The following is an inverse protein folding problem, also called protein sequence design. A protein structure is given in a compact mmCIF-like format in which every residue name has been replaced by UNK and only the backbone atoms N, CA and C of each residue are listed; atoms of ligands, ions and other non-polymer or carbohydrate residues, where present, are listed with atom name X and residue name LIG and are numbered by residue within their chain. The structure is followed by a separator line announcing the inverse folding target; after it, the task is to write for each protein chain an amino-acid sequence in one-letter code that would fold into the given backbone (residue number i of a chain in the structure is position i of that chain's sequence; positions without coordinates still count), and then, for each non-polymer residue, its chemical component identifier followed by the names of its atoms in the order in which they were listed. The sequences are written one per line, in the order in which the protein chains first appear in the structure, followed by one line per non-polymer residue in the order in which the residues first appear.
data_IF_219741140787
#
_entry.id   IF_219741140787
#
_cell.length_a   1.000
_cell.length_b   1.000
_cell.length_c   1.000
_cell.angle_alpha   90.00
_cell.angle_beta   90.00
_cell.angle_gamma   90.00
#
_symmetry.space_group_name_H-M   'P 1'
#
loop_
_entity.id
_entity.type
_entity.pdbx_description
1 polymer ?
#
# COMPACT_ATOMS: atom_id res chain seq x y z
N UNK A 1 -20.27 10.40 -14.09
CA UNK A 1 -19.02 9.99 -14.19
C UNK A 1 -17.88 11.06 -14.82
N UNK A 2 -18.32 12.02 -15.67
CA UNK A 2 -16.79 13.37 -16.45
C UNK A 2 -16.57 13.54 -15.26
N UNK A 3 -16.25 13.67 -14.34
CA UNK A 3 -15.48 14.61 -13.08
C UNK A 3 -15.26 13.50 -11.99
N UNK A 4 -15.45 12.08 -11.92
CA UNK A 4 -14.48 11.14 -10.69
C UNK A 4 -13.13 11.41 -11.31
N UNK A 5 -12.60 11.56 -10.63
CA UNK A 5 -10.80 11.08 -10.23
C UNK A 5 -10.49 9.60 -10.27
N UNK A 6 -9.62 9.11 -11.10
CA UNK A 6 -9.08 7.63 -10.12
C UNK A 6 -8.16 7.67 -9.48
N UNK A 7 -8.12 6.46 -8.85
CA UNK A 7 -7.81 6.09 -7.17
C UNK A 7 -6.05 6.66 -7.51
N UNK A 8 -5.62 6.40 -8.02
CA UNK A 8 -3.86 6.86 -8.19
C UNK A 8 -3.70 8.01 -8.20
N UNK A 9 -4.52 8.97 -8.82
CA UNK A 9 -4.73 10.61 -8.78
C UNK A 9 -4.90 11.14 -7.51
N UNK A 10 -6.29 10.60 -6.86
CA UNK A 10 -6.61 10.99 -5.26
C UNK A 10 -5.49 10.51 -4.80
N UNK A 11 -4.55 9.32 -4.36
CA UNK A 11 -3.77 8.91 -3.61
C UNK A 11 -2.23 10.19 -4.16
N UNK A 12 -2.45 10.31 -4.90
CA UNK A 12 -1.11 11.22 -5.27
C UNK A 12 -1.68 12.83 -5.00
N UNK A 13 -2.71 13.35 -5.15
CA UNK A 13 -3.03 14.40 -4.63
C UNK A 13 -3.23 14.36 -3.08
N UNK A 14 -3.68 13.05 -2.19
CA UNK A 14 -3.88 13.76 -0.78
C UNK A 14 -2.17 13.06 -0.10
N UNK A 15 -0.81 12.79 -0.74
CA UNK A 15 0.04 13.30 -0.58
C UNK A 15 1.39 14.07 -0.66
N UNK A 16 0.37 14.84 -1.34
CA UNK A 16 1.29 15.79 -2.41
C UNK A 16 2.13 17.11 -1.00
N UNK A 17 1.84 17.70 0.02
CA UNK A 17 1.99 18.08 0.75
C UNK A 17 2.16 17.41 2.26
N UNK A 18 1.94 15.97 2.07
CA UNK A 18 2.25 15.42 3.66
C UNK A 18 3.89 14.78 4.10
N UNK A 19 4.06 14.56 4.80
CA UNK A 19 5.41 14.46 5.63
C UNK A 19 5.13 12.63 5.97
N UNK A 20 4.35 12.13 6.40
CA UNK A 20 4.04 10.97 6.81
C UNK A 20 2.69 10.21 5.86
N UNK A 21 3.06 9.01 6.40
CA UNK A 21 2.04 8.34 5.63
C UNK A 21 2.13 7.00 5.65
N UNK A 22 0.61 6.02 5.30
CA UNK A 22 1.12 4.08 5.88
C UNK A 22 -0.04 3.58 5.00
N UNK A 23 0.08 2.94 4.42
CA UNK A 23 -1.39 2.25 3.40
C UNK A 23 -1.44 0.78 3.74
N UNK A 24 -2.15 -0.15 3.26
CA UNK A 24 -2.28 -1.63 3.45
C UNK A 24 -3.07 -2.10 2.15
N UNK A 25 -2.74 -3.14 1.81
CA UNK A 25 -3.35 -3.22 0.15
C UNK A 25 -3.26 -4.72 0.48
N UNK A 26 -4.19 -5.70 -0.09
CA UNK A 26 -4.52 -7.25 0.23
C UNK A 26 -3.71 -7.76 -1.01
N UNK A 27 -3.92 -7.32 -2.50
CA UNK A 27 -3.32 -7.19 -3.55
C UNK A 27 -2.49 -6.54 -3.96
N UNK A 28 -1.38 -6.80 -4.77
CA UNK A 28 -0.40 -5.55 -5.52
C UNK A 28 0.30 -6.37 -6.28
N UNK A 29 0.55 -5.49 -7.65
CA UNK A 29 1.08 -6.20 -8.92
C UNK A 29 1.92 -4.83 -9.18
N UNK A 30 3.21 -5.55 -10.06
CA UNK A 30 4.66 -4.50 -10.19
C UNK A 30 3.74 -3.16 -10.97
N UNK A 31 2.82 -3.17 -11.89
CA UNK A 31 2.29 -2.18 -12.28
C UNK A 31 1.67 -1.45 -11.69
N UNK A 32 0.90 -1.90 -10.67
CA UNK A 32 0.06 -0.89 -9.71
C UNK A 32 1.07 -0.21 -9.22
N UNK A 33 2.43 -1.03 -8.28
CA UNK A 33 3.53 -0.03 -7.32
C UNK A 33 4.12 0.73 -8.48
N UNK A 34 4.65 0.55 -9.49
CA UNK A 34 5.25 1.16 -10.41
C UNK A 34 4.17 2.74 -10.93
N UNK A 35 2.85 2.54 -10.78
CA UNK A 35 1.94 3.25 -11.35
C UNK A 35 1.86 4.63 -10.19
N UNK A 36 1.92 4.00 -8.86
CA UNK A 36 1.70 4.97 -7.35
C UNK A 36 3.25 5.16 -7.15
N UNK A 37 4.17 4.43 -6.57
CA UNK A 37 5.02 4.51 -5.89
C UNK A 37 6.39 5.40 -6.93
N UNK A 38 6.50 5.23 -7.98
CA UNK A 38 7.20 5.34 -9.05
C UNK A 38 6.98 6.72 -9.57
N UNK A 39 5.63 7.00 -8.94
CA UNK A 39 5.08 9.00 -9.96
C UNK A 39 5.90 9.82 -9.46
N UNK A 40 5.93 10.88 -10.47
CA UNK A 40 7.20 12.01 -9.16
C UNK A 40 6.64 12.84 -8.02
N UNK A 41 5.07 12.57 -7.64
CA UNK A 41 4.55 13.41 -6.68
C UNK A 41 4.57 12.52 -5.73
N UNK A 42 4.56 10.86 -5.74
CA UNK A 42 4.83 10.39 -4.62
C UNK A 42 6.46 10.17 -4.14
N UNK A 43 7.15 10.29 -5.02
CA UNK A 43 8.92 10.60 -4.75
C UNK A 43 8.86 11.65 -4.36
N UNK A 44 8.44 12.84 -4.50
CA UNK A 44 8.58 14.07 -4.11
C UNK A 44 8.15 13.88 -2.60
N UNK A 45 7.43 13.19 -2.19
CA UNK A 45 6.34 13.14 -1.12
C UNK A 45 7.52 12.11 -0.35
N UNK A 46 7.98 11.40 -0.93
CA UNK A 46 9.24 9.90 -0.25
C UNK A 46 10.55 10.94 0.19
N UNK A 47 11.48 11.74 -0.38
CA UNK A 47 12.15 12.53 -0.31
C UNK A 47 11.83 13.59 1.52
N UNK A 48 10.72 13.99 1.46
CA UNK A 48 10.68 14.87 2.93
C UNK A 48 10.04 14.30 3.73
N UNK A 49 9.18 13.28 3.27
CA UNK A 49 8.59 12.31 4.65
C UNK A 49 8.75 10.56 4.47
N UNK A 50 8.14 10.10 5.17
CA UNK A 50 8.02 8.63 5.35
C UNK A 50 6.68 7.81 5.24
N UNK A 51 6.42 6.19 4.29
CA UNK A 51 5.84 5.71 4.30
C UNK A 51 5.91 4.85 4.60
N UNK A 52 4.85 3.68 5.48
CA UNK A 52 5.08 2.14 5.60
C UNK A 52 3.77 2.01 4.87
N UNK A 53 4.62 0.86 3.58
CA UNK A 53 3.47 0.12 2.97
C UNK A 53 3.46 -1.65 3.59
N UNK A 54 2.39 -1.69 3.88
CA UNK A 54 1.72 -3.17 3.97
C UNK A 54 1.19 -3.81 2.60
N UNK A 55 1.40 -5.20 2.08
CA UNK A 55 0.91 -5.79 0.73
C UNK A 55 0.78 -7.40 1.54
N UNK A 56 -0.50 -7.36 1.21
CA UNK A 56 -1.03 -9.45 1.36
C UNK A 56 -0.03 -10.26 0.71
N UNK A 57 0.26 -11.25 0.20
CA UNK A 57 0.74 -11.88 -0.05
C UNK A 57 0.27 -13.21 -0.95
N UNK A 58 -1.00 -13.00 -1.02
CA UNK A 58 -1.88 -14.00 -1.59
C UNK A 58 -2.27 -13.99 -2.98
N UNK A 59 -2.92 -14.35 -3.59
CA UNK A 59 -3.06 -14.76 -5.41
C UNK A 59 -2.02 -14.00 -6.39
N UNK A 60 -2.47 -12.66 -6.68
CA UNK A 60 -1.58 -12.30 -7.48
C UNK A 60 -0.23 -11.23 -7.04
N UNK A 61 -0.10 -11.21 -5.70
CA UNK A 61 0.94 -10.88 -5.60
C UNK A 61 2.58 -12.01 -5.45
N UNK A 62 2.84 -11.47 -6.52
CA UNK A 62 4.11 -12.78 -7.04
C UNK A 62 5.71 -12.14 -7.29
N UNK A 63 6.31 -13.03 -7.37
CA UNK A 63 7.62 -12.42 -7.30
C UNK A 63 8.16 -11.14 -8.05
N UNK A 64 7.69 -10.94 -8.81
CA UNK A 64 8.11 -9.54 -9.52
C UNK A 64 7.24 -8.62 -9.56
N UNK A 65 6.52 -8.55 -8.41
CA UNK A 65 5.97 -7.54 -7.56
C UNK A 65 6.80 -7.41 -6.31
N UNK A 66 7.21 -8.50 -5.63
CA UNK A 66 7.72 -8.70 -4.60
C UNK A 66 9.52 -7.92 -4.65
N UNK A 67 9.70 -8.32 -6.26
CA UNK A 67 11.49 -7.88 -6.29
C UNK A 67 10.84 -6.35 -6.72
N UNK A 68 10.28 -5.89 -7.11
CA UNK A 68 10.21 -4.15 -7.64
C UNK A 68 9.68 -3.40 -6.29
N UNK A 69 9.16 -4.01 -5.29
CA UNK A 69 8.72 -3.72 -4.07
C UNK A 69 10.30 -3.17 -3.18
N UNK A 70 11.03 -4.56 -2.71
CA UNK A 70 12.42 -4.91 -2.39
C UNK A 70 13.57 -3.64 -2.93
N UNK A 71 13.26 -3.79 -4.41
CA UNK A 71 14.25 -2.24 -4.78
C UNK A 71 14.12 -1.07 -4.80
N UNK A 72 12.56 -0.18 -4.62
CA UNK A 72 11.96 0.83 -4.29
C UNK A 72 12.31 0.91 -2.56
N UNK A 73 12.18 -0.24 -2.03
CA UNK A 73 12.59 0.08 -0.45
C UNK A 73 14.21 0.43 -0.08
N UNK A 74 14.42 -0.04 -0.58
CA UNK A 74 16.03 -0.12 -0.92
C UNK A 74 16.66 1.43 -1.48
N UNK A 75 16.10 1.84 -2.28
CA UNK A 75 16.11 2.94 -2.84
C UNK A 75 15.84 4.35 -2.14
N UNK A 76 14.61 3.90 -1.38
CA UNK A 76 13.96 4.91 -0.53
C UNK A 76 14.33 4.51 0.80
N UNK A 77 15.44 3.75 1.35
CA UNK A 77 15.52 3.15 2.56
C UNK A 77 15.37 3.64 4.04
N UNK A 78 15.30 5.34 3.65
CA UNK A 78 14.61 5.93 5.46
C UNK A 78 13.78 6.04 5.00
N UNK A 79 12.95 6.47 3.71
CA UNK A 79 11.54 7.13 3.71
C UNK A 79 10.30 6.03 3.74
N UNK A 80 10.46 4.98 2.98
CA UNK A 80 9.99 3.66 2.29
C UNK A 80 9.76 2.40 3.41
N UNK A 81 9.37 2.46 3.59
CA UNK A 81 9.41 1.01 4.25
C UNK A 81 8.21 0.29 4.15
N UNK A 82 8.92 -1.43 3.53
CA UNK A 82 7.59 -2.37 3.25
C UNK A 82 7.56 -3.31 3.89
N UNK A 83 6.58 -4.04 4.49
CA UNK A 83 6.21 -5.25 4.99
C UNK A 83 4.99 -5.91 4.13
N UNK A 84 5.28 -7.39 4.44
CA UNK A 84 4.80 -8.34 3.77
C UNK A 84 3.59 -9.01 4.78
N UNK A 85 2.33 -9.15 4.65
CA UNK A 85 1.30 -9.62 5.34
C UNK A 85 1.27 -10.82 4.82
N UNK A 86 1.59 -12.12 6.26
CA UNK A 86 1.84 -13.50 5.51
C UNK A 86 1.22 -14.47 6.60
N UNK A 87 -0.02 -15.30 6.10
CA UNK A 87 -0.58 -15.92 7.14
C UNK A 87 -1.08 -17.14 6.58
N UNK A 88 -1.44 -18.13 7.29
CA UNK A 88 -2.17 -19.54 7.06
C UNK A 88 -2.69 -19.95 6.88
N UNK A 89 -4.02 -18.92 7.99
CA UNK A 89 -5.62 -19.39 7.53
C UNK A 89 -6.03 -19.80 6.55
N UNK A 90 -6.86 -20.71 6.92
CA UNK A 90 -7.85 -21.16 5.54
C UNK A 90 -9.26 -20.54 5.66
N UNK A 91 -9.02 -20.42 4.57
CA UNK A 91 -10.84 -19.75 4.40
C UNK A 91 -10.74 -17.77 4.87
N UNK A 92 -9.65 -17.12 4.88
CA UNK A 92 -9.70 -15.84 5.27
C UNK A 92 -8.44 -15.65 4.41
N UNK A 93 -9.06 -14.10 4.03
CA UNK A 93 -7.67 -13.26 3.65
C UNK A 93 -7.74 -12.16 4.04
N UNK A 94 -6.46 -11.49 3.77
CA UNK A 94 -6.15 -10.04 4.35
C UNK A 94 -6.45 -9.48 3.61
N UNK A 95 -7.44 -8.67 3.64
CA UNK A 95 -8.47 -7.64 2.50
C UNK A 95 -8.50 -5.99 2.80
N UNK A 96 -7.85 -5.66 3.37
CA UNK A 96 -7.73 -3.88 2.99
C UNK A 96 -7.08 -3.35 1.99
N UNK A 97 -7.73 -2.01 2.04
CA UNK A 97 -7.40 -1.61 0.55
C UNK A 97 -7.68 -0.12 0.92
N UNK A 98 -6.71 0.62 1.90
CA UNK A 98 -6.67 2.21 2.01
C UNK A 98 -4.95 2.54 2.04
N UNK A 99 -4.95 4.08 1.93
CA UNK A 99 -3.54 4.32 2.98
C UNK A 99 -4.13 5.92 3.43
N UNK A 100 -3.46 6.33 4.52
CA UNK A 100 -3.38 7.76 4.96
C UNK A 100 -2.23 8.42 4.96
N UNK A 101 -2.32 9.91 5.31
CA UNK A 101 -1.79 10.86 5.03
C UNK A 101 -1.45 12.20 5.76
N UNK A 102 -0.53 12.61 6.60
CA UNK A 102 -0.53 13.81 7.33
C UNK A 102 0.49 14.63 7.22
N UNK A 103 0.16 15.58 7.72
CA UNK A 103 1.28 16.77 7.50
C UNK A 103 0.79 17.55 9.13
N UNK A 104 1.50 18.84 8.88
CA UNK A 104 1.59 19.99 10.28
C UNK A 104 -0.04 20.29 10.36
N UNK A 105 -0.80 20.23 9.41
CA UNK A 105 -2.11 20.82 9.25
C UNK A 105 -3.17 20.04 9.68
N UNK A 106 -3.05 18.59 9.75
CA UNK A 106 -4.29 17.71 9.72
C UNK A 106 -3.83 16.38 8.54
N UNK A 107 -4.24 15.87 8.12
CA UNK A 107 -4.36 14.44 7.18
C UNK A 107 -5.64 14.27 6.21
N UNK A 108 -5.38 13.22 5.37
CA UNK A 108 -6.49 12.33 5.03
C UNK A 108 -6.59 10.84 5.27
N UNK A 109 -7.70 10.18 5.28
CA UNK A 109 -7.66 8.63 4.69
C UNK A 109 -8.48 8.18 3.75
N UNK A 110 -7.62 7.46 2.48
CA UNK A 110 -8.08 6.98 1.34
C UNK A 110 -8.72 5.98 1.39
N UNK A 111 -9.82 5.70 1.50
CA UNK A 111 -10.43 3.90 2.08
C UNK A 111 -11.66 3.61 0.74
N UNK A 112 -11.39 2.55 0.34
CA UNK A 112 -12.00 1.64 -1.05
C UNK A 112 -12.22 0.44 -1.52
N UNK A 113 -12.21 0.58 -2.60
CA UNK A 113 -12.54 -1.10 -2.99
C UNK A 113 -10.89 -1.90 -3.80
N UNK A 114 -9.95 -0.36 -4.42
CA UNK A 114 -9.24 -0.82 -5.29
C UNK A 114 -7.92 -1.42 -4.62
N UNK A 115 -7.19 -2.10 -5.15
CA UNK A 115 -6.30 -2.58 -4.87
C UNK A 115 -4.71 -2.42 -5.66
N UNK A 116 -3.90 -2.24 -4.95
CA UNK A 116 -2.66 -1.85 -5.65
C UNK A 116 -2.10 -2.02 -6.57
N UNK A 117 -2.86 -2.45 -8.15
CA UNK A 117 -3.12 -3.19 -8.79
C UNK A 117 -3.32 -1.78 -9.86
N UNK A 118 -2.51 -1.96 -11.01
CA UNK A 118 -3.08 -1.39 -12.28
C UNK A 118 -4.84 -1.13 -12.50
N UNK A 119 -5.02 -2.19 -12.26
CA UNK A 119 -6.91 -2.42 -12.51
C UNK A 119 -7.57 -1.24 -11.58
N UNK A 120 -6.77 -1.70 -10.16
CA UNK A 120 -7.87 -1.12 -9.28
C UNK A 120 -7.18 0.49 -9.31
N UNK A 121 -5.88 1.04 -9.35
CA UNK A 121 -5.61 2.15 -9.35
C UNK A 121 -6.37 2.98 -10.55
N UNK A 122 -6.65 2.33 -11.52
CA UNK A 122 -6.67 2.78 -13.18
C UNK A 122 -7.62 2.42 -14.00
N UNK A 123 -7.82 1.02 -14.05
CA UNK A 123 -8.77 0.89 -15.17
C UNK A 123 -10.29 0.27 -14.44
N UNK A 124 -10.36 0.10 -13.20
CA UNK A 124 -11.58 -1.07 -12.83
C UNK A 124 -12.94 0.27 -11.99
N UNK A 125 -13.59 0.65 -12.19
CA UNK A 125 -14.79 1.37 -11.39
C UNK A 125 -14.78 1.06 -10.11
N UNK A 126 -13.97 1.59 -9.03
CA UNK A 126 -13.79 1.08 -7.98
C UNK A 126 -14.31 2.47 -6.96
N UNK A 127 -15.21 1.61 -6.17
CA UNK A 127 -15.89 3.39 -5.06
C UNK A 127 -14.54 3.25 -4.10
N UNK A 128 -14.72 4.65 -3.72
CA UNK A 128 -13.67 4.73 -2.40
C UNK A 128 -14.14 6.08 -2.28
N UNK A 129 -13.92 6.24 -1.15
CA UNK A 129 -14.07 7.72 0.13
C UNK A 129 -12.49 8.24 0.25
N UNK A 130 -12.55 9.70 0.71
CA UNK A 130 -11.74 10.80 0.73
C UNK A 130 -12.14 11.18 2.18
N UNK A 131 -11.31 10.78 3.07
CA UNK A 131 -11.78 11.53 4.77
C UNK A 131 -11.07 12.38 5.03
N UNK A 132 -11.26 13.63 5.45
CA UNK A 132 -10.33 14.87 5.60
C UNK A 132 -10.45 14.66 7.38
N UNK A 133 -9.24 15.15 8.04
CA UNK A 133 -9.36 15.07 9.45
C UNK A 133 -8.19 16.76 9.49
N UNK A 134 -8.70 17.13 11.11
CA UNK A 134 -7.85 17.95 11.42
C UNK A 134 -6.53 17.13 12.21
N UNK A 135 -5.60 17.90 12.79
CA UNK A 135 -4.87 17.57 13.73
C UNK A 135 -4.76 16.35 14.80
N UNK A 136 -6.07 16.48 15.55
CA UNK A 136 -6.57 15.62 16.33
C UNK A 136 -7.13 13.88 15.88
N UNK A 137 -7.74 14.29 14.92
CA UNK A 137 -8.28 13.34 13.74
C UNK A 137 -7.62 12.33 13.06
N UNK A 138 -6.48 13.18 12.88
CA UNK A 138 -5.29 12.20 11.75
C UNK A 138 -4.45 11.63 13.03
N UNK A 139 -3.80 12.49 13.91
CA UNK A 139 -3.42 11.46 15.03
C UNK A 139 -4.30 10.10 15.78
N UNK A 140 -4.92 10.33 15.78
CA UNK A 140 -6.20 8.99 16.17
C UNK A 140 -6.10 8.10 14.90
N UNK A 141 -6.45 8.52 13.81
CA UNK A 141 -5.65 7.46 12.67
C UNK A 141 -4.49 6.81 12.49
N UNK A 142 -3.27 7.92 13.02
CA UNK A 142 -2.02 7.15 13.32
C UNK A 142 -1.63 6.46 14.07
N UNK A 143 -2.30 6.76 15.79
CA UNK A 143 -2.37 5.86 16.76
C UNK A 143 -3.15 4.64 16.92
N UNK A 144 -4.65 4.20 16.12
CA UNK A 144 -4.40 3.16 15.38
C UNK A 144 -4.31 2.26 14.52
N UNK A 145 -3.27 2.50 13.37
CA UNK A 145 -2.30 1.97 12.52
C UNK A 145 -1.28 1.64 13.29
N UNK A 146 -0.79 2.22 14.04
CA UNK A 146 0.33 1.56 15.23
C UNK A 146 0.71 0.52 16.04
N UNK A 147 -1.05 1.06 16.43
CA UNK A 147 -1.60 -0.40 17.88
C UNK A 147 -1.85 -1.63 16.36
N UNK A 148 -2.83 -1.47 15.17
CA UNK A 148 -3.07 -2.72 14.34
C UNK A 148 -1.56 -3.25 13.80
N UNK A 149 -1.07 -2.26 13.81
CA UNK A 149 1.05 -2.81 13.22
C UNK A 149 0.98 -3.83 13.78
N UNK A 150 1.59 -3.23 15.28
CA UNK A 150 1.69 -3.47 16.56
C UNK A 150 1.35 -5.19 16.96
N UNK A 151 -0.22 -5.04 16.65
CA UNK A 151 -0.60 -6.48 16.81
C UNK A 151 -0.31 -7.50 15.54
N UNK A 152 -0.57 -6.98 14.53
CA UNK A 152 0.07 -7.41 13.35
C UNK A 152 1.50 -8.34 13.41
N UNK A 153 2.02 -8.16 14.06
CA UNK A 153 4.00 -8.07 14.39
C UNK A 153 4.13 -9.99 13.93
N UNK A 154 3.54 -10.92 14.24
CA UNK A 154 3.35 -11.93 13.93
C UNK A 154 3.50 -12.24 12.50
N UNK A 155 2.46 -11.82 11.73
CA UNK A 155 1.79 -11.60 10.41
C UNK A 155 3.42 -10.75 9.43
N UNK A 156 3.36 -9.51 9.73
CA UNK A 156 4.53 -8.76 8.95
C UNK A 156 5.94 -9.24 8.89
N UNK A 157 5.87 -9.97 7.50
CA UNK A 157 7.75 -10.08 7.33
C UNK A 157 7.92 -9.05 6.61
N UNK A 158 9.84 -8.96 7.22
CA UNK A 158 10.34 -8.02 6.59
C UNK A 158 10.61 -8.30 4.27
N UNK A 159 9.89 -7.50 3.68
CA UNK A 159 9.80 -7.81 2.23
C UNK A 159 10.98 -8.51 1.15
N UNK A 160 11.77 -8.52 2.36
CA UNK A 160 13.32 -9.24 1.91
C UNK A 160 13.24 -10.86 2.62
N UNK A 161 12.49 -10.70 3.55
CA UNK A 161 12.13 -11.82 4.38
C UNK A 161 12.27 -13.74 2.98
N UNK A 162 12.79 -14.63 3.16
CA UNK A 162 12.47 -15.99 2.32
C UNK A 162 11.39 -16.26 2.32
N UNK A 163 10.59 -16.52 3.29
CA UNK A 163 9.20 -16.90 3.35
C UNK A 163 8.25 -15.90 2.40
N UNK A 164 8.39 -14.92 2.21
CA UNK A 164 7.81 -13.95 1.91
C UNK A 164 7.73 -13.67 -0.34
N UNK A 165 9.08 -14.28 -0.85
CA UNK A 165 9.71 -14.67 -1.94
C UNK A 165 8.91 -15.78 -2.25
N UNK A 166 9.15 -17.16 -1.51
CA UNK A 166 8.84 -18.44 -1.21
C UNK A 166 7.09 -18.14 -1.70
N UNK A 167 6.24 -17.75 -1.10
CA UNK A 167 4.80 -17.22 -1.19
C UNK A 167 4.59 -16.72 -2.46
N UNK A 168 5.54 -16.05 -3.07
CA UNK A 168 5.09 -14.88 -3.77
C UNK A 168 5.56 -15.95 -5.61
N UNK A 169 6.33 -17.08 -5.21
CA UNK A 169 6.92 -17.84 -6.17
C UNK A 169 5.74 -18.60 -6.41
N UNK A 170 4.82 -19.44 -5.29
CA UNK A 170 4.04 -20.17 -5.20
C UNK A 170 2.71 -19.02 -5.88
N UNK A 171 1.98 -18.00 -5.63
CA UNK A 171 1.59 -17.51 -6.91
C UNK A 171 1.91 -17.24 -8.32
N UNK A 172 3.19 -16.80 -8.60
CA UNK A 172 3.78 -17.01 -9.88
C UNK A 172 3.05 -18.12 -10.63
N UNK A 173 3.05 -19.13 -10.11
CA UNK A 173 3.12 -20.57 -10.42
C UNK A 173 2.08 -21.02 -10.85
N UNK A 174 1.00 -20.70 -9.88
CA UNK A 174 -0.74 -21.01 -10.47
C UNK A 174 -0.77 -19.71 -11.21
N UNK A 175 -0.20 -18.80 -11.35
CA UNK A 175 -0.89 -18.03 -12.66
C UNK A 175 -0.53 -17.91 -14.04
N UNK A 176 0.55 -19.07 -14.24
CA UNK A 176 1.21 -19.57 -15.10
C UNK A 176 0.04 -20.87 -15.61
N UNK A 177 -0.70 -21.94 -14.47
CA UNK A 177 -1.33 -22.91 -14.70
C UNK A 177 -2.47 -22.51 -14.93
N UNK A 178 -3.19 -21.11 -15.50
CA UNK A 178 -4.29 -21.06 -15.65
C UNK A 178 -4.37 -20.19 -17.12
#
# INVERSE_FOLDING_TARGET
YENSKYLHETLLSECVDCTVGAGAYAFATKDGINLLLSDENFKKFLERGTYTLVVGTDDITNEHCINALIELEKKYCAHLKVKAYVHNGKGSTFHPKFSWFSNANGGSLVLGSGNLTQKGLRHNREAYSVIKYDLDGIAEISAEWDKWYTHSAPFLFDITDPVVMAKAKLNTEKIRAV
#
